data_IF_317402225509
#
_entry.id   IF_317402225509
#
_cell.length_a   1.000
_cell.length_b   1.000
_cell.length_c   1.000
_cell.angle_alpha   90.00
_cell.angle_beta   90.00
_cell.angle_gamma   90.00
#
_symmetry.space_group_name_H-M   'P 1'
#
loop_
_entity.id
_entity.type
_entity.pdbx_description
1 polymer ?
#
# COMPACT_ATOMS: atom_id res chain seq x y z
N UNK A 1 31.18 17.18 6.20
CA UNK A 1 30.29 16.15 6.79
C UNK A 1 29.29 15.97 7.07
N UNK A 2 28.21 15.59 6.04
CA UNK A 2 26.71 15.60 6.16
C UNK A 2 26.81 14.69 7.17
N UNK A 3 26.41 15.71 8.32
CA UNK A 3 25.99 14.61 9.55
C UNK A 3 25.00 13.49 9.33
N UNK A 4 25.18 12.53 10.63
CA UNK A 4 24.12 11.66 10.39
C UNK A 4 22.65 11.89 10.43
N UNK A 5 22.29 11.26 9.49
CA UNK A 5 20.30 11.21 9.52
C UNK A 5 19.76 10.74 10.10
N UNK A 6 19.27 11.46 11.59
CA UNK A 6 18.21 10.91 12.44
C UNK A 6 16.87 10.32 12.05
N UNK A 7 16.83 9.01 11.53
CA UNK A 7 15.99 8.62 10.82
C UNK A 7 14.79 8.26 11.57
N UNK A 8 15.08 8.10 12.60
CA UNK A 8 13.91 7.85 13.79
C UNK A 8 12.76 9.24 13.83
N UNK A 9 13.78 10.46 13.87
CA UNK A 9 13.52 11.65 14.00
C UNK A 9 12.21 12.34 12.69
N UNK A 10 12.75 11.77 11.59
CA UNK A 10 11.84 11.83 10.49
C UNK A 10 10.64 10.64 10.43
N UNK A 11 10.93 9.42 10.85
CA UNK A 11 9.49 8.51 11.25
C UNK A 11 8.32 8.91 11.94
N UNK A 12 9.05 9.69 13.51
CA UNK A 12 8.51 10.21 13.87
C UNK A 12 7.23 11.70 13.36
N UNK A 13 7.97 12.50 13.29
CA UNK A 13 7.59 13.15 12.06
C UNK A 13 6.10 12.93 11.18
N UNK A 14 6.35 12.01 10.51
CA UNK A 14 5.07 11.48 10.12
C UNK A 14 4.04 11.17 10.45
N UNK A 15 4.20 10.66 11.77
CA UNK A 15 3.39 9.77 12.41
C UNK A 15 2.28 10.57 13.51
N UNK A 16 3.50 11.51 13.94
CA UNK A 16 2.17 12.54 14.94
C UNK A 16 0.99 12.77 14.64
N UNK A 17 1.04 13.44 13.73
CA UNK A 17 -0.62 14.03 13.47
C UNK A 17 -1.09 13.03 12.08
N UNK A 18 -1.12 12.32 11.71
CA UNK A 18 -1.33 11.05 10.32
C UNK A 18 -2.48 10.36 11.09
N UNK A 19 -3.81 10.76 10.69
CA UNK A 19 -5.07 10.00 10.93
C UNK A 19 -5.18 8.77 9.69
N UNK A 20 -4.89 7.87 9.96
CA UNK A 20 -4.94 6.49 9.23
C UNK A 20 -6.36 6.39 8.79
N UNK A 21 -7.33 6.69 9.29
CA UNK A 21 -8.62 6.08 9.00
C UNK A 21 -9.53 6.97 7.84
N UNK A 22 -8.92 8.30 7.92
CA UNK A 22 -9.05 9.41 6.41
C UNK A 22 -8.29 8.85 5.39
N UNK A 23 -9.11 8.69 4.25
CA UNK A 23 -7.76 8.23 3.09
C UNK A 23 -7.26 9.76 2.84
N UNK A 24 -6.04 10.07 2.08
CA UNK A 24 -6.04 11.64 1.15
C UNK A 24 -6.71 12.11 0.05
N UNK A 25 -6.65 13.38 0.26
CA UNK A 25 -7.93 14.10 -0.46
C UNK A 25 -9.34 14.33 -0.04
N UNK A 26 -9.89 13.90 1.24
CA UNK A 26 -10.94 13.60 2.32
C UNK A 26 -11.79 14.89 1.50
N UNK A 27 -12.80 14.93 1.15
CA UNK A 27 -13.51 15.83 0.69
C UNK A 27 -13.44 16.68 -0.67
N UNK A 28 -11.92 16.02 -1.29
CA UNK A 28 -11.75 17.04 -2.43
C UNK A 28 -11.98 15.38 -3.54
N UNK A 29 -11.05 15.85 -4.78
CA UNK A 29 -11.52 14.89 -5.91
C UNK A 29 -10.22 12.90 -5.27
N UNK A 30 -10.75 11.93 -5.89
CA UNK A 30 -10.66 11.07 -5.61
C UNK A 30 -9.41 10.59 -5.87
N UNK A 31 -8.74 10.01 -4.96
CA UNK A 31 -7.26 9.17 -5.15
C UNK A 31 -6.73 8.68 -6.34
N UNK A 32 -5.98 8.53 -7.20
CA UNK A 32 -5.76 7.49 -8.22
C UNK A 32 -4.85 6.68 -7.53
N UNK A 33 -5.19 5.62 -7.69
CA UNK A 33 -4.27 3.90 -7.54
C UNK A 33 -3.65 3.23 -8.68
N UNK A 34 -2.16 3.59 -8.77
CA UNK A 34 -1.40 2.55 -8.80
C UNK A 34 -1.63 1.35 -8.54
N UNK A 35 -2.27 -0.33 -9.48
CA UNK A 35 -2.35 -1.34 -9.32
C UNK A 35 -0.86 -2.27 -9.97
N UNK A 36 -0.39 -2.71 -9.59
CA UNK A 36 0.65 -3.85 -10.21
C UNK A 36 0.96 -5.10 -9.85
N UNK A 37 1.04 -6.02 -10.46
CA UNK A 37 0.56 -7.52 -10.18
C UNK A 37 1.76 -7.96 -10.67
N UNK A 38 2.28 -8.92 -10.13
CA UNK A 38 3.24 -10.01 -10.65
C UNK A 38 3.07 -11.52 -10.23
N UNK A 39 2.83 -11.80 -10.76
CA UNK A 39 1.62 -13.46 -10.83
C UNK A 39 2.76 -14.38 -11.13
N UNK A 40 3.45 -15.06 -9.55
CA UNK A 40 4.84 -16.24 -10.03
C UNK A 40 4.06 -17.23 -10.27
N UNK A 41 2.52 -17.92 -10.26
CA UNK A 41 2.27 -19.17 -10.95
C UNK A 41 0.68 -18.88 -10.34
N UNK A 42 -0.08 -19.47 -11.34
CA UNK A 42 -1.70 -20.23 -10.68
C UNK A 42 -1.54 -21.84 -11.08
N UNK A 43 -2.03 -22.43 -9.56
CA UNK A 43 -1.53 -23.48 -9.14
C UNK A 43 -2.81 -24.62 -9.51
N UNK A 44 -4.07 -24.58 -9.23
CA UNK A 44 -5.32 -25.46 -10.39
C UNK A 44 -6.11 -24.77 -10.33
N UNK A 45 -7.08 -25.13 -11.08
CA UNK A 45 -8.15 -24.66 -11.70
C UNK A 45 -9.21 -25.61 -11.09
N UNK A 46 -10.53 -25.44 -11.01
CA UNK A 46 -11.75 -26.09 -10.70
C UNK A 46 -12.11 -25.68 -11.30
N UNK A 47 -12.49 -26.68 -12.66
CA UNK A 47 -14.01 -25.95 -13.61
C UNK A 47 -15.54 -26.25 -12.68
N UNK A 48 -15.62 -27.29 -12.29
CA UNK A 48 -16.72 -27.99 -11.65
C UNK A 48 -17.14 -26.74 -10.38
N UNK A 49 -16.49 -26.47 -10.03
CA UNK A 49 -15.99 -25.01 -8.27
C UNK A 49 -15.92 -23.80 -9.03
N UNK A 50 -15.88 -23.40 -10.37
CA UNK A 50 -15.83 -22.11 -10.69
C UNK A 50 -14.47 -21.49 -10.07
N UNK A 51 -13.16 -22.60 -9.54
CA UNK A 51 -12.49 -21.37 -8.78
C UNK A 51 -11.21 -21.39 -9.27
N UNK A 52 -9.84 -20.78 -8.87
CA UNK A 52 -8.72 -20.86 -9.19
C UNK A 52 -7.86 -20.19 -8.27
N UNK A 53 -6.71 -21.45 -7.64
CA UNK A 53 -5.70 -20.71 -6.17
C UNK A 53 -4.70 -20.63 -7.01
N UNK A 54 -4.20 -19.14 -6.52
CA UNK A 54 -3.06 -18.28 -6.65
C UNK A 54 -1.68 -18.75 -5.77
#
# INVERSE_FOLDING_TARGET
MLGDVNISAILDSFSVSYDKRVRPNYGGPPVEVGVTMYVLSISSLSEVKMVHEF
#
